data_IF_963508779416
#
_entry.id   IF_963508779416
#
_cell.length_a   1.000
_cell.length_b   1.000
_cell.length_c   1.000
_cell.angle_alpha   90.00
_cell.angle_beta   90.00
_cell.angle_gamma   90.00
#
_symmetry.space_group_name_H-M   'P 1'
#
loop_
_entity.id
_entity.type
_entity.pdbx_description
1 polymer ?
#
# COMPACT_ATOMS: atom_id res chain seq x y z
N UNK A 1 4.74 -3.26 17.98
CA UNK A 1 5.07 -2.34 16.79
C UNK A 1 6.46 -1.71 17.12
N UNK A 2 6.87 -1.52 15.91
CA UNK A 2 8.47 -0.51 15.94
C UNK A 2 7.80 0.99 16.17
N UNK A 3 8.19 1.73 17.68
CA UNK A 3 8.02 3.17 17.55
C UNK A 3 8.40 3.90 16.39
N UNK A 4 7.48 4.73 15.80
CA UNK A 4 7.95 5.24 14.68
C UNK A 4 8.90 6.52 14.73
N UNK A 5 10.08 6.54 14.62
CA UNK A 5 10.86 7.27 14.81
C UNK A 5 11.10 8.80 14.34
N UNK A 6 10.28 9.14 13.43
CA UNK A 6 10.35 10.20 12.85
C UNK A 6 9.11 10.78 13.38
N UNK A 7 8.10 9.87 13.95
CA UNK A 7 6.70 10.30 14.32
C UNK A 7 6.95 11.36 15.54
N UNK A 8 8.06 10.30 16.29
CA UNK A 8 8.67 10.87 17.83
C UNK A 8 9.35 12.26 17.86
N UNK A 9 10.12 12.63 16.41
CA UNK A 9 11.58 13.45 16.43
C UNK A 9 11.12 14.60 16.24
N UNK A 10 9.52 14.70 14.76
CA UNK A 10 9.36 15.54 13.84
C UNK A 10 8.32 15.46 14.24
N UNK A 11 7.04 14.59 14.72
CA UNK A 11 5.83 14.72 14.43
C UNK A 11 5.20 14.53 12.84
N UNK A 12 5.73 14.15 12.06
CA UNK A 12 5.60 13.62 10.70
C UNK A 12 5.42 12.06 10.60
N UNK A 13 4.50 11.36 10.22
CA UNK A 13 4.30 9.58 9.60
C UNK A 13 5.51 9.61 8.78
N UNK A 14 6.05 8.79 8.36
CA UNK A 14 6.40 8.45 7.50
C UNK A 14 6.19 7.48 7.06
N UNK A 15 6.55 7.15 5.07
CA UNK A 15 5.66 6.44 4.64
C UNK A 15 5.51 5.36 4.81
N UNK A 16 6.57 4.72 5.61
CA UNK A 16 6.86 3.52 5.74
C UNK A 16 6.20 2.61 7.14
N UNK A 17 6.09 3.44 8.11
CA UNK A 17 6.01 3.12 9.30
C UNK A 17 4.24 2.93 9.62
N UNK A 18 3.53 3.30 8.80
CA UNK A 18 1.82 2.68 8.86
C UNK A 18 1.34 1.54 8.39
N UNK A 19 3.00 0.58 7.41
CA UNK A 19 2.42 -0.84 6.87
C UNK A 19 2.43 -1.68 8.00
N UNK A 20 3.42 -1.74 9.40
CA UNK A 20 3.38 -2.96 10.41
C UNK A 20 1.65 -2.56 10.98
N UNK A 21 1.21 -1.31 10.92
CA UNK A 21 0.16 -0.98 12.05
C UNK A 21 -1.14 -1.60 10.99
N UNK A 22 -0.66 -1.10 9.29
CA UNK A 22 -2.17 -1.14 8.64
C UNK A 22 -1.98 -2.99 8.30
N UNK A 23 -1.05 -3.64 8.31
CA UNK A 23 -1.01 -4.87 8.21
C UNK A 23 -1.53 -6.28 9.59
N UNK A 24 -1.22 -5.07 10.83
CA UNK A 24 -1.94 -5.72 11.77
C UNK A 24 -3.38 -5.63 11.66
N UNK A 25 -4.18 -4.55 11.42
CA UNK A 25 -5.66 -3.81 11.24
C UNK A 25 -6.10 -5.12 9.86
N UNK A 26 -5.44 -5.23 8.90
CA UNK A 26 -5.73 -6.42 7.55
C UNK A 26 -6.00 -7.70 8.15
N UNK A 27 -4.77 -8.15 9.27
CA UNK A 27 -5.35 -9.18 9.88
C UNK A 27 -6.09 -9.98 11.22
N UNK A 28 -6.53 -8.81 11.55
CA UNK A 28 -7.54 -8.61 12.15
C UNK A 28 -8.85 -8.23 11.90
N UNK A 29 -9.30 -8.12 10.07
CA UNK A 29 -10.41 -7.94 9.86
C UNK A 29 -10.83 -6.96 9.39
N UNK A 30 -9.96 -5.89 9.98
CA UNK A 30 -10.40 -4.03 9.89
C UNK A 30 -9.65 -3.51 8.84
N UNK A 31 -10.51 -3.76 7.93
CA UNK A 31 -10.33 -3.73 6.44
C UNK A 31 -10.45 -1.99 6.49
N UNK A 32 -11.43 -1.35 6.79
CA UNK A 32 -11.33 0.03 6.88
C UNK A 32 -10.19 1.19 7.70
N UNK A 33 -10.35 0.56 9.03
CA UNK A 33 -9.00 1.26 9.65
C UNK A 33 -7.95 1.06 8.93
N UNK A 34 -6.89 0.01 8.48
CA UNK A 34 -6.24 -1.08 8.27
C UNK A 34 -6.07 0.83 6.79
N UNK A 35 -7.22 1.01 5.82
CA UNK A 35 -7.45 1.98 4.68
C UNK A 35 -7.23 3.37 5.49
N UNK A 36 -7.33 3.71 6.14
CA UNK A 36 -7.44 5.03 7.12
C UNK A 36 -6.03 5.32 7.38
N UNK A 37 -5.12 4.48 8.27
CA UNK A 37 -4.40 4.37 8.62
C UNK A 37 -3.07 4.12 7.50
N UNK A 38 -3.50 3.17 6.28
CA UNK A 38 -2.23 3.60 5.07
C UNK A 38 -3.13 2.82 4.09
N UNK A 39 -3.52 3.68 2.90
CA UNK A 39 -4.76 3.40 2.17
C UNK A 39 -3.90 2.51 0.89
N UNK A 40 -2.22 2.77 1.11
CA UNK A 40 -1.47 2.47 -0.02
C UNK A 40 -0.83 0.75 0.75
N UNK A 41 -1.44 -0.12 2.11
CA UNK A 41 -1.40 -1.29 1.78
C UNK A 41 -1.88 -2.57 1.03
N UNK A 42 -2.81 -1.86 0.55
CA UNK A 42 -3.59 -2.78 -0.59
C UNK A 42 -2.76 -2.90 -1.96
N UNK A 43 -2.30 -1.79 -2.38
CA UNK A 43 -1.05 -1.46 -3.63
C UNK A 43 -0.11 -2.46 -3.21
N UNK A 44 0.50 -2.18 -2.14
CA UNK A 44 1.86 -3.16 -1.43
C UNK A 44 1.48 -4.55 -1.35
N UNK A 45 0.03 -4.78 -0.89
CA UNK A 45 -0.44 -6.34 -0.96
C UNK A 45 -0.20 -6.75 -2.57
N UNK A 46 -0.68 -6.39 -3.28
CA UNK A 46 -0.70 -6.62 -4.58
C UNK A 46 0.62 -6.96 -5.39
N UNK A 47 1.36 -5.64 -5.14
CA UNK A 47 2.46 -6.16 -5.60
C UNK A 47 3.15 -7.05 -4.97
N UNK A 48 3.23 -7.08 -3.44
CA UNK A 48 3.83 -8.69 -3.16
C UNK A 48 3.48 -9.68 -3.66
N UNK A 49 2.13 -9.89 -3.69
CA UNK A 49 2.21 -11.34 -4.12
C UNK A 49 2.16 -11.53 -5.44
N UNK A 50 2.03 -10.16 -6.36
CA UNK A 50 2.58 -10.19 -8.00
C UNK A 50 4.45 -10.79 -8.21
N UNK A 51 4.91 -9.66 -7.25
CA UNK A 51 6.25 -10.54 -6.79
C UNK A 51 6.85 -11.79 -7.13
N UNK A 52 5.80 -12.55 -6.17
CA UNK A 52 5.68 -13.57 -5.51
C UNK A 52 5.27 -15.19 -6.51
N UNK A 53 4.04 -15.03 -6.93
CA UNK A 53 3.73 -15.01 -8.04
C UNK A 53 4.63 -15.25 -9.46
N UNK A 54 5.66 -14.01 -9.83
CA UNK A 54 6.71 -13.93 -10.85
C UNK A 54 7.53 -14.59 -10.53
N UNK A 55 7.81 -14.94 -9.24
CA UNK A 55 8.93 -16.36 -8.45
C UNK A 55 9.09 -17.49 -9.11
N UNK A 56 7.71 -18.07 -8.43
CA UNK A 56 7.26 -19.15 -9.56
C UNK A 56 6.76 -19.73 -10.82
N UNK A 57 6.06 -18.25 -11.49
CA UNK A 57 5.86 -18.36 -12.78
C UNK A 57 6.67 -17.66 -13.99
N UNK A 58 7.54 -18.37 -14.64
CA UNK A 58 8.37 -17.23 -16.18
C UNK A 58 6.77 -17.28 -16.71
N UNK A 59 6.42 -15.87 -16.90
CA UNK A 59 5.43 -15.94 -17.97
C UNK A 59 5.92 -15.14 -18.65
N UNK A 60 5.71 -15.42 -20.21
CA UNK A 60 6.29 -15.04 -21.46
C UNK A 60 5.40 -13.81 -22.05
N UNK A 61 4.06 -13.96 -21.61
CA UNK A 61 3.38 -12.26 -21.08
C UNK A 61 3.02 -11.88 -20.05
N UNK A 62 3.98 -12.02 -18.70
CA UNK A 62 4.29 -11.62 -17.88
C UNK A 62 4.21 -9.93 -18.08
N UNK A 63 5.10 -9.16 -18.96
CA UNK A 63 5.40 -7.83 -18.57
C UNK A 63 4.12 -7.05 -18.51
N UNK A 64 3.68 -7.32 -19.81
CA UNK A 64 2.07 -6.62 -20.41
C UNK A 64 0.74 -6.65 -18.99
N UNK A 65 0.98 -8.02 -18.50
CA UNK A 65 0.16 -8.20 -17.16
C UNK A 65 0.57 -7.36 -15.87
N UNK A 66 2.22 -7.42 -16.12
CA UNK A 66 2.59 -6.55 -14.96
C UNK A 66 2.90 -4.94 -15.16
N UNK A 67 2.91 -4.70 -16.39
CA UNK A 67 2.91 -3.06 -16.90
C UNK A 67 1.05 -2.88 -16.53
N UNK A 68 0.27 -3.93 -16.65
CA UNK A 68 -1.17 -2.95 -16.80
C UNK A 68 -1.35 -2.85 -14.92
N UNK A 69 -1.33 -3.99 -14.39
CA UNK A 69 -1.14 -4.50 -12.59
C UNK A 69 -0.60 -2.90 -12.19
N UNK A 70 0.73 -2.42 -12.70
CA UNK A 70 1.32 -1.44 -12.21
C UNK A 70 0.55 -0.13 -12.09
N UNK A 71 0.41 -0.06 -13.66
CA UNK A 71 -0.55 1.47 -14.14
C UNK A 71 -1.61 1.53 -13.25
N UNK A 72 -2.62 0.18 -13.01
CA UNK A 72 -3.81 0.25 -12.48
C UNK A 72 -3.54 0.59 -10.84
N UNK A 73 -2.47 0.39 -10.47
CA UNK A 73 -2.03 0.32 -8.98
C UNK A 73 -1.97 1.98 -8.58
N UNK A 74 -0.92 2.27 -9.72
CA UNK A 74 -0.33 3.82 -9.61
C UNK A 74 -2.04 4.74 -9.74
N UNK A 75 -3.24 4.26 -10.80
CA UNK A 75 -3.82 5.02 -10.76
C UNK A 75 -4.91 5.22 -9.70
N UNK A 76 -5.10 3.70 -9.17
CA UNK A 76 -5.71 3.67 -7.42
C UNK A 76 -4.88 4.78 -6.42
N UNK A 77 -3.93 4.62 -6.41
CA UNK A 77 -2.92 5.97 -5.74
C UNK A 77 -3.43 7.02 -5.68
N UNK A 78 -3.05 7.55 -7.27
CA UNK A 78 -3.51 8.70 -7.05
C UNK A 78 -4.68 9.01 -6.99
N UNK A 79 -5.54 8.31 -7.30
CA UNK A 79 -7.19 8.41 -7.00
C UNK A 79 -7.43 8.99 -5.58
N UNK A 80 -6.76 7.62 -4.93
CA UNK A 80 -7.02 7.58 -3.70
C UNK A 80 -5.91 8.90 -2.67
N UNK A 81 -5.32 9.46 -3.18
CA UNK A 81 -4.14 10.68 -2.51
C UNK A 81 -4.96 11.93 -3.12
N UNK A 82 -5.55 12.06 -4.32
CA UNK A 82 -6.73 12.64 -4.61
C UNK A 82 -7.64 13.19 -3.50
N UNK A 83 -8.69 12.03 -3.24
CA UNK A 83 -9.97 12.26 -2.64
C UNK A 83 -9.26 12.47 -1.26
N UNK A 84 -8.20 11.65 -1.10
CA UNK A 84 -7.39 12.14 0.83
C UNK A 84 -7.30 13.50 0.83
N UNK A 85 -6.79 14.02 -0.31
CA UNK A 85 -5.73 15.72 -0.31
C UNK A 85 -7.27 16.33 -0.12
N UNK A 86 -8.26 16.29 -0.72
CA UNK A 86 -9.79 17.18 -0.98
C UNK A 86 -10.67 16.54 0.16
N UNK A 87 -10.10 15.92 1.23
CA UNK A 87 -10.66 15.87 2.76
C UNK A 87 -10.34 16.48 3.33
N UNK A 88 -8.79 17.22 3.09
CA UNK A 88 -8.05 18.31 3.75
C UNK A 88 -8.36 19.59 3.58
N UNK A 89 -9.17 20.06 2.23
CA UNK A 89 -8.93 20.85 1.87
C UNK A 89 -10.39 21.69 2.85
#
# INVERSE_FOLDING_TARGET
MLPCLNKQLFGIDCLGCGIQRATALLFKGEFIAAFKIYPAIYSLLLLAGFLLLNLFVKFRLANRIKIFLIALNILIIVISYALKMNKYL
#
